data_IF_189481554222
#
_entry.id   IF_189481554222
#
_cell.length_a   1.000
_cell.length_b   1.000
_cell.length_c   1.000
_cell.angle_alpha   90.00
_cell.angle_beta   90.00
_cell.angle_gamma   90.00
#
_symmetry.space_group_name_H-M   'P 1'
#
loop_
_entity.id
_entity.type
_entity.pdbx_description
1 polymer ?
#
# COMPACT_ATOMS: atom_id res chain seq x y z
N UNK A 1 5.74 -1.97 -24.56
CA UNK A 1 5.73 -1.81 -23.25
C UNK A 1 7.15 -2.26 -22.89
N UNK A 2 7.48 -1.60 -21.72
CA UNK A 2 8.83 -1.64 -20.88
C UNK A 2 9.12 -2.73 -20.11
N UNK A 3 10.31 -3.03 -19.20
CA UNK A 3 10.10 -3.88 -18.55
C UNK A 3 9.64 -3.73 -17.38
N UNK A 4 8.99 -4.44 -16.46
CA UNK A 4 9.21 -4.03 -14.44
C UNK A 4 9.84 -3.61 -13.82
N UNK A 5 10.85 -3.62 -14.08
CA UNK A 5 11.99 -2.97 -13.71
C UNK A 5 12.43 -1.93 -14.13
N UNK A 6 11.95 -1.53 -15.53
CA UNK A 6 11.99 -0.30 -16.27
C UNK A 6 11.04 1.06 -15.18
N UNK A 7 9.79 0.78 -14.72
CA UNK A 7 8.84 1.73 -14.36
C UNK A 7 8.85 1.44 -12.62
N UNK A 8 9.82 1.05 -11.91
CA UNK A 8 10.16 1.04 -10.69
C UNK A 8 10.53 2.22 -10.30
N UNK A 9 9.50 3.00 -9.46
CA UNK A 9 9.82 4.35 -8.47
C UNK A 9 11.33 4.13 -7.96
N UNK A 10 11.00 5.61 -8.04
CA UNK A 10 13.09 6.30 -7.48
C UNK A 10 12.59 6.81 -5.80
N UNK A 11 12.83 5.77 -4.86
CA UNK A 11 12.18 5.41 -3.51
C UNK A 11 13.18 5.96 -2.69
N UNK A 12 14.59 6.30 -3.13
CA UNK A 12 16.05 6.44 -2.03
C UNK A 12 15.83 7.72 -1.15
N UNK A 13 14.98 8.75 -1.72
CA UNK A 13 14.56 9.64 -0.64
C UNK A 13 13.40 9.88 0.16
N UNK A 14 12.67 8.91 0.13
CA UNK A 14 10.82 8.88 0.78
C UNK A 14 10.77 8.31 2.00
N UNK A 15 9.78 9.04 2.73
CA UNK A 15 9.71 8.01 4.45
C UNK A 15 8.24 8.05 4.26
N UNK A 16 7.33 7.00 4.24
CA UNK A 16 6.21 6.79 4.13
C UNK A 16 6.15 5.23 3.80
N UNK A 17 5.00 4.41 4.68
CA UNK A 17 4.98 3.25 5.00
C UNK A 17 4.85 2.11 3.11
N UNK A 18 4.80 3.10 2.38
CA UNK A 18 4.44 2.40 1.23
C UNK A 18 6.17 2.23 0.72
N UNK A 19 6.83 2.98 0.93
CA UNK A 19 8.39 2.99 0.13
C UNK A 19 9.16 2.04 1.24
N UNK A 20 8.69 1.74 2.31
CA UNK A 20 9.08 1.03 3.16
C UNK A 20 9.19 -0.40 2.64
N UNK A 21 7.97 -0.67 2.66
CA UNK A 21 7.13 -2.12 1.51
C UNK A 21 7.24 -2.49 0.34
N UNK A 22 7.17 -1.56 -0.35
CA UNK A 22 7.29 -1.95 -1.87
C UNK A 22 8.70 -2.34 -2.59
N UNK A 23 8.67 -3.16 -2.87
CA UNK A 23 10.55 -3.91 -2.88
C UNK A 23 10.29 -4.66 -4.50
N UNK A 24 11.11 -4.02 -5.55
CA UNK A 24 11.04 -4.26 -6.81
C UNK A 24 10.40 -5.83 -6.92
N UNK A 25 10.66 -7.02 -6.43
CA UNK A 25 10.05 -8.08 -6.67
C UNK A 25 8.46 -8.39 -6.12
N UNK A 26 7.83 -7.17 -5.27
CA UNK A 26 6.55 -7.07 -5.10
C UNK A 26 6.17 -6.07 -6.14
N UNK A 27 6.51 -4.88 -6.67
CA UNK A 27 6.76 -4.10 -7.67
C UNK A 27 6.05 -5.34 -8.94
N UNK A 28 6.80 -6.31 -9.50
CA UNK A 28 7.03 -7.14 -10.52
C UNK A 28 5.74 -8.36 -10.28
N UNK A 29 5.06 -8.48 -9.37
CA UNK A 29 4.50 -9.23 -8.72
C UNK A 29 2.82 -8.65 -9.18
N UNK A 30 2.74 -7.41 -8.88
CA UNK A 30 1.89 -6.92 -8.96
C UNK A 30 1.40 -5.55 -9.85
N UNK A 31 2.54 -5.39 -10.53
CA UNK A 31 2.41 -4.11 -11.76
C UNK A 31 1.44 -4.28 -12.94
N UNK A 32 0.99 -5.36 -13.05
CA UNK A 32 0.56 -5.90 -14.36
C UNK A 32 -0.90 -6.74 -13.72
N UNK A 33 -1.27 -6.15 -12.13
CA UNK A 33 -2.62 -6.61 -11.61
C UNK A 33 -3.45 -5.55 -11.93
N UNK A 34 -4.73 -5.83 -12.25
CA UNK A 34 -5.69 -4.78 -12.04
C UNK A 34 -6.89 -5.40 -11.19
N UNK A 35 -7.76 -4.08 -10.42
CA UNK A 35 -9.37 -4.62 -10.28
C UNK A 35 -10.21 -4.68 -11.24
N UNK A 36 -11.13 -5.32 -10.56
CA UNK A 36 -12.25 -5.28 -11.34
C UNK A 36 -12.71 -4.04 -12.21
N UNK A 37 -12.51 -3.09 -11.65
CA UNK A 37 -13.06 -1.61 -12.54
C UNK A 37 -11.47 -0.95 -12.81
N UNK A 38 -10.33 -1.96 -13.05
CA UNK A 38 -9.13 -1.05 -13.75
C UNK A 38 -8.47 -0.38 -12.92
N UNK A 39 -8.48 -0.36 -11.53
CA UNK A 39 -7.80 0.47 -10.97
C UNK A 39 -6.31 -0.47 -10.59
N UNK A 40 -4.88 0.34 -10.51
CA UNK A 40 -3.69 -0.08 -11.38
C UNK A 40 -2.55 -0.06 -9.42
N UNK A 41 -1.62 -1.03 -9.92
CA UNK A 41 -0.72 -0.66 -8.85
C UNK A 41 -0.41 0.99 -8.53
N UNK A 42 -0.20 1.27 -9.99
CA UNK A 42 0.75 2.43 -10.38
C UNK A 42 -0.45 3.80 -9.50
N UNK A 43 -1.43 3.56 -9.56
CA UNK A 43 -2.55 4.79 -9.22
C UNK A 43 -2.60 4.43 -7.66
N UNK A 44 -2.00 3.17 -7.44
CA UNK A 44 -2.36 3.14 -6.04
C UNK A 44 -1.31 3.70 -4.84
N UNK A 45 0.37 3.81 -5.63
CA UNK A 45 1.10 4.21 -4.80
C UNK A 45 1.41 5.35 -4.80
N UNK A 46 0.70 6.13 -6.47
CA UNK A 46 1.13 7.39 -7.21
C UNK A 46 1.39 8.80 -5.96
N UNK A 47 0.52 9.13 -5.23
CA UNK A 47 0.65 9.46 -4.19
C UNK A 47 1.59 9.63 -2.70
N UNK A 48 2.39 8.23 -2.68
CA UNK A 48 3.19 7.98 -2.41
C UNK A 48 4.99 8.29 -2.48
N UNK A 49 4.76 8.32 -3.97
CA UNK A 49 5.64 8.41 -5.20
C UNK A 49 5.87 10.03 -5.33
N UNK A 50 4.87 10.47 -5.40
CA UNK A 50 4.81 11.89 -5.38
C UNK A 50 5.12 13.01 -4.08
N UNK A 51 5.02 11.98 -3.30
CA UNK A 51 5.07 12.57 -1.90
C UNK A 51 6.08 11.78 -1.20
N UNK A 52 7.06 12.71 -1.31
CA UNK A 52 8.63 11.73 -0.49
C UNK A 52 8.63 11.72 1.08
N UNK A 53 7.17 12.58 1.62
CA UNK A 53 7.18 12.04 2.96
C UNK A 53 7.00 13.98 3.84
N UNK A 54 6.56 14.01 5.00
CA UNK A 54 6.68 15.15 5.74
C UNK A 54 7.72 15.08 6.67
N UNK A 55 8.30 16.11 7.24
CA UNK A 55 9.39 16.36 8.19
C UNK A 55 9.15 15.75 9.65
N UNK A 56 8.10 15.53 9.93
CA UNK A 56 7.62 14.96 11.54
C UNK A 56 7.25 13.68 11.64
N UNK A 57 6.18 13.22 10.55
CA UNK A 57 4.91 12.31 10.23
C UNK A 57 5.29 11.50 9.17
N UNK A 58 5.39 10.43 8.87
CA UNK A 58 5.19 8.62 8.61
C UNK A 58 4.31 8.47 7.79
N UNK A 59 3.84 9.40 6.65
CA UNK A 59 2.82 9.34 6.07
C UNK A 59 2.45 7.38 5.43
N UNK A 60 1.21 7.34 5.02
CA UNK A 60 1.38 6.03 4.71
C UNK A 60 1.46 5.46 3.25
N UNK A 61 1.36 6.17 2.28
CA UNK A 61 2.15 6.48 0.99
C UNK A 61 1.24 5.63 -0.27
N UNK A 62 0.34 4.94 0.37
CA UNK A 62 -0.90 4.78 -0.73
C UNK A 62 -2.27 4.57 -0.26
N UNK A 63 -3.03 4.35 -1.88
CA UNK A 63 -4.58 4.62 -1.41
C UNK A 63 -5.33 3.50 -2.17
N UNK A 64 -6.26 3.05 -1.67
CA UNK A 64 -7.34 2.24 -2.61
C UNK A 64 -8.45 3.29 -3.15
N UNK A 65 -8.72 2.66 -4.71
CA UNK A 65 -9.33 3.01 -5.60
C UNK A 65 -10.74 2.48 -5.69
N UNK A 66 -10.73 0.78 -4.98
CA UNK A 66 -12.31 0.38 -4.79
C UNK A 66 -11.78 -0.96 -3.44
N UNK A 67 -12.90 -1.41 -3.04
CA UNK A 67 -12.79 -2.25 -2.00
C UNK A 67 -11.49 -3.70 -2.51
N UNK A 68 -12.12 -4.13 -3.61
CA UNK A 68 -10.99 -5.19 -4.11
C UNK A 68 -8.86 -4.88 -4.46
N UNK A 69 -9.18 -3.76 -3.92
CA UNK A 69 -7.74 -2.70 -4.14
C UNK A 69 -7.17 -3.80 -2.93
N UNK A 70 -7.85 -4.05 -1.83
CA UNK A 70 -6.85 -4.55 -0.63
C UNK A 70 -6.71 -6.19 -0.99
N UNK A 71 -7.38 -6.73 -1.57
CA UNK A 71 -7.21 -7.78 -2.02
C UNK A 71 -6.45 -8.31 -2.93
N UNK A 72 -6.31 -7.62 -4.07
CA UNK A 72 -5.67 -7.64 -5.86
C UNK A 72 -4.49 -6.91 -5.34
N UNK A 73 -4.09 -6.18 -4.02
CA UNK A 73 -2.89 -5.32 -3.64
C UNK A 73 -2.20 -5.92 -2.44
N UNK A 74 -2.49 -7.25 -1.81
CA UNK A 74 -2.62 -7.47 -0.81
C UNK A 74 -1.47 -7.83 0.19
N UNK A 75 -0.48 -8.16 -1.17
CA UNK A 75 0.73 -8.34 -1.20
C UNK A 75 1.63 -6.90 -0.71
N UNK A 76 1.28 -6.14 -0.92
CA UNK A 76 1.87 -4.18 -0.53
C UNK A 76 0.70 -3.82 0.55
N UNK A 77 -0.63 -4.09 0.60
CA UNK A 77 -1.52 -3.45 1.03
C UNK A 77 -1.19 -4.07 2.97
N UNK A 78 -0.60 -5.30 2.86
CA UNK A 78 -1.07 -6.16 4.23
C UNK A 78 0.27 -5.93 5.16
N UNK A 79 1.65 -5.71 4.80
CA UNK A 79 2.89 -4.73 5.61
C UNK A 79 2.70 -3.51 6.00
N UNK A 80 2.38 -2.94 4.63
CA UNK A 80 1.35 -0.94 5.05
C UNK A 80 0.84 -1.57 6.60
N UNK A 81 -0.52 -1.54 6.19
CA UNK A 81 -1.10 -1.67 7.69
C UNK A 81 -0.37 -1.81 8.59
N UNK A 82 0.05 -3.40 8.67
CA UNK A 82 1.04 -4.04 9.94
C UNK A 82 1.71 -2.75 10.30
N UNK A 83 2.42 -1.92 9.63
CA UNK A 83 3.58 -1.02 9.73
C UNK A 83 2.85 0.21 10.44
N UNK A 84 1.38 0.04 9.80
CA UNK A 84 1.04 1.56 10.08
C UNK A 84 -0.26 1.44 11.45
N UNK A 85 -0.49 0.30 11.51
CA UNK A 85 -1.51 0.31 12.87
C UNK A 85 -0.79 -0.46 13.80
N UNK A 86 0.35 -0.33 14.16
CA UNK A 86 2.04 -1.00 15.04
C UNK A 86 1.29 -2.10 15.71
N UNK A 87 1.18 -3.55 14.26
CA UNK A 87 1.72 -4.51 14.27
C UNK A 87 0.21 -5.49 14.48
N UNK A 88 -0.73 -4.58 13.97
CA UNK A 88 -2.00 -5.47 13.81
C UNK A 88 -1.86 -6.37 12.09
N UNK A 89 -2.14 -7.51 12.27
CA UNK A 89 -1.61 -8.31 10.69
C UNK A 89 -3.11 -9.01 10.36
N UNK A 90 -3.41 -7.96 9.31
CA UNK A 90 -5.00 -8.50 8.60
C UNK A 90 -4.74 -9.70 7.95
N UNK A 91 -3.74 -10.64 8.00
CA UNK A 91 -3.41 -12.06 7.67
C UNK A 91 -4.02 -13.07 8.27
N UNK A 92 -3.65 -12.62 9.82
CA UNK A 92 -4.21 -13.46 10.93
C UNK A 92 -5.22 -13.31 12.36
N UNK A 93 -4.59 -11.58 12.09
CA UNK A 93 -5.82 -10.90 12.73
C UNK A 93 -7.57 -10.85 12.61
N UNK A 94 -8.69 -10.46 13.39
CA UNK A 94 -9.55 -10.02 13.11
C UNK A 94 -10.02 -9.02 13.44
N UNK A 95 -10.32 -7.99 12.86
CA UNK A 95 -11.12 -6.89 13.77
C UNK A 95 -12.67 -6.81 14.36
N UNK A 96 -12.16 -6.66 15.64
CA UNK A 96 -13.48 -6.13 16.29
C UNK A 96 -14.30 -5.17 16.21
N UNK A 97 -15.45 -4.71 16.72
CA UNK A 97 -16.02 -4.08 16.10
C UNK A 97 -17.23 -3.87 17.40
N UNK A 98 -17.34 -3.06 18.30
CA UNK A 98 -18.09 -2.49 19.37
C UNK A 98 -18.42 -1.40 19.22
N UNK A 99 -19.98 -1.29 19.14
CA UNK A 99 -20.52 0.16 18.74
C UNK A 99 -21.45 0.22 19.46
N UNK A 100 -21.89 -0.51 20.94
CA UNK A 100 -22.64 0.01 22.34
C UNK A 100 -21.94 1.02 22.88
N UNK A 101 -22.59 2.19 23.05
CA UNK A 101 -22.13 3.53 23.35
C UNK A 101 -22.60 3.74 25.12
N UNK A 102 -23.06 2.43 25.67
CA UNK A 102 -23.12 2.37 26.70
C UNK A 102 -21.79 1.77 27.76
N UNK A 103 -20.63 0.98 26.79
CA UNK A 103 -19.20 0.79 27.70
C UNK A 103 -18.42 1.70 27.76
#
# INVERSE_FOLDING_TARGET
LFSNSAEYPDLRKHNNCMASHLSPAVYAKLCNKTTPNGYTLDEAIQTGVDNPGHPFIKTVGMVAGDEESYEVFADLFNPVIKERHNGYDPCNMKHPTDLDSSK
#
